data_IF_965762781478
#
_entry.id   IF_965762781478
#
_cell.length_a   1.000
_cell.length_b   1.000
_cell.length_c   1.000
_cell.angle_alpha   90.00
_cell.angle_beta   90.00
_cell.angle_gamma   90.00
#
_symmetry.space_group_name_H-M   'P 1'
#
loop_
_entity.id
_entity.type
_entity.pdbx_description
1 polymer ?
#
# COMPACT_ATOMS: atom_id res chain seq x y z
N UNK A 1 10.72 5.99 4.48
CA UNK A 1 9.77 6.48 4.23
C UNK A 1 8.63 6.21 4.41
N UNK A 2 7.39 7.30 4.65
CA UNK A 2 5.75 6.79 4.95
C UNK A 2 4.84 7.20 3.79
N UNK A 3 4.43 6.51 3.42
CA UNK A 3 3.26 7.55 1.78
C UNK A 3 2.39 6.51 2.01
N UNK A 4 0.80 7.46 1.85
CA UNK A 4 -0.57 7.16 1.40
C UNK A 4 -0.50 6.87 0.28
N UNK A 5 -1.15 5.08 -0.17
CA UNK A 5 -1.61 5.13 -1.66
C UNK A 5 -3.01 6.21 -2.02
N UNK A 6 -2.52 6.92 -3.22
CA UNK A 6 -3.81 7.35 -3.40
C UNK A 6 -4.87 6.23 -4.71
N UNK A 7 -4.08 6.10 -5.58
CA UNK A 7 -4.15 5.67 -6.53
C UNK A 7 -3.46 3.85 -6.70
N UNK A 8 -4.36 3.40 -7.32
CA UNK A 8 -3.88 2.19 -7.96
C UNK A 8 -4.23 1.92 -9.23
N UNK A 9 -3.59 2.34 -10.77
CA UNK A 9 -3.61 2.01 -11.74
C UNK A 9 -3.02 0.48 -12.10
N UNK A 10 -3.53 -0.43 -11.88
CA UNK A 10 -2.81 -2.01 -12.52
C UNK A 10 -4.31 -2.47 -13.15
N UNK A 11 -4.11 -3.41 -13.83
CA UNK A 11 -4.92 -4.22 -14.49
C UNK A 11 -6.43 -4.67 -13.54
N UNK A 12 -7.32 -5.26 -13.87
CA UNK A 12 -8.33 -5.19 -12.71
C UNK A 12 -8.04 -6.70 -12.07
N UNK A 13 -7.46 -7.85 -12.49
CA UNK A 13 -7.12 -8.98 -11.64
C UNK A 13 -6.39 -8.51 -10.75
N UNK A 14 -5.09 -7.67 -11.05
CA UNK A 14 -3.91 -7.55 -10.42
C UNK A 14 -4.68 -6.62 -9.23
N UNK A 15 -5.64 -5.63 -9.33
CA UNK A 15 -5.89 -4.84 -8.62
C UNK A 15 -6.65 -5.23 -7.15
N UNK A 16 -7.54 -6.71 -7.66
CA UNK A 16 -8.35 -7.65 -6.51
C UNK A 16 -7.21 -8.11 -5.62
N UNK A 17 -6.16 -8.47 -6.57
CA UNK A 17 -4.87 -8.68 -5.68
C UNK A 17 -4.25 -8.20 -4.48
N UNK A 18 -3.78 -6.99 -5.56
CA UNK A 18 -3.54 -5.77 -4.74
C UNK A 18 -4.32 -5.18 -3.17
N UNK A 19 -5.78 -5.33 -3.40
CA UNK A 19 -6.74 -5.31 -2.33
C UNK A 19 -6.74 -6.18 -0.94
N UNK A 20 -6.35 -7.35 -1.59
CA UNK A 20 -6.16 -8.47 -0.39
C UNK A 20 -5.17 -8.24 0.04
N UNK A 21 -4.00 -7.64 -0.32
CA UNK A 21 -2.62 -7.61 0.25
C UNK A 21 -3.03 -6.00 0.59
N UNK A 22 -3.33 -5.77 1.21
CA UNK A 22 -3.79 -4.17 1.23
C UNK A 22 -3.19 -3.23 0.78
N UNK A 23 -2.49 -3.32 -0.57
CA UNK A 23 -1.89 -2.42 -1.21
C UNK A 23 -3.22 -1.77 -1.99
N UNK A 24 -3.94 -1.37 -1.60
CA UNK A 24 -5.15 0.17 -2.27
C UNK A 24 -5.34 1.93 -1.55
N UNK A 25 -6.07 2.42 -2.23
CA UNK A 25 -6.39 3.23 -1.86
C UNK A 25 -6.58 4.12 -0.41
N UNK A 26 -6.17 4.77 0.05
CA UNK A 26 -6.20 4.96 1.81
C UNK A 26 -4.75 4.32 2.34
N UNK A 27 -4.39 2.95 1.94
CA UNK A 27 -3.52 2.52 2.81
C UNK A 27 -2.22 2.92 3.08
N UNK A 28 -1.55 3.50 4.21
CA UNK A 28 -0.20 3.42 4.73
C UNK A 28 0.56 2.42 4.29
N UNK A 29 1.65 3.09 3.77
CA UNK A 29 2.86 2.07 3.30
C UNK A 29 4.28 2.29 3.63
N UNK A 30 4.97 1.68 4.49
CA UNK A 30 6.11 2.49 4.61
C UNK A 30 7.49 1.83 3.76
N UNK A 31 8.07 2.17 2.59
CA UNK A 31 8.67 1.86 2.04
C UNK A 31 10.47 1.61 2.61
N UNK A 32 10.48 0.30 3.20
CA UNK A 32 11.63 -0.49 3.64
C UNK A 32 12.83 -0.46 2.87
N UNK A 33 13.03 -0.51 1.82
CA UNK A 33 14.09 -0.55 0.66
C UNK A 33 13.51 0.19 -0.74
N UNK A 34 14.49 0.62 -0.80
CA UNK A 34 14.63 1.48 -2.40
C UNK A 34 15.60 0.63 -3.15
N UNK A 35 15.27 -0.33 -4.04
CA UNK A 35 16.51 -0.78 -5.23
C UNK A 35 16.71 0.02 -6.53
N UNK A 36 15.94 1.59 -6.98
CA UNK A 36 16.05 2.20 -7.46
C UNK A 36 15.57 1.92 -8.48
N UNK A 37 16.32 1.33 -10.15
CA UNK A 37 15.58 1.61 -11.28
C UNK A 37 14.76 0.01 -10.90
N UNK A 38 15.01 -1.33 -10.09
CA UNK A 38 14.16 -2.09 -10.15
C UNK A 38 12.79 -2.10 -9.51
N UNK A 39 12.61 -1.19 -8.34
CA UNK A 39 11.45 -0.99 -7.94
C UNK A 39 11.97 -1.26 -6.05
N UNK A 40 10.64 -1.48 -5.36
CA UNK A 40 11.12 -0.88 -3.72
C UNK A 40 10.33 -2.01 -3.25
N UNK A 41 10.63 -2.04 -1.71
CA UNK A 41 9.90 -3.32 -0.99
C UNK A 41 9.35 -2.33 0.03
N UNK A 42 8.25 -2.77 -0.17
CA UNK A 42 6.99 -1.99 1.02
C UNK A 42 6.74 -2.95 2.07
N UNK A 43 6.25 -2.14 3.09
CA UNK A 43 5.72 -2.84 4.42
C UNK A 43 4.72 -2.60 4.19
N UNK A 44 3.63 -3.07 4.35
CA UNK A 44 2.17 -3.20 4.88
C UNK A 44 1.66 -4.08 5.86
N UNK A 45 1.53 -3.48 7.52
CA UNK A 45 1.44 -4.20 8.54
C UNK A 45 2.67 -4.84 8.85
N UNK A 46 2.48 -6.31 9.27
CA UNK A 46 3.56 -7.60 9.54
C UNK A 46 3.98 -7.68 8.02
N UNK A 47 3.33 -7.79 6.75
CA UNK A 47 4.05 -8.17 5.74
C UNK A 47 4.70 -7.00 4.82
N UNK A 48 5.95 -7.82 3.78
CA UNK A 48 6.48 -7.39 2.87
C UNK A 48 6.29 -7.42 1.86
N UNK A 49 6.27 -6.69 1.01
CA UNK A 49 6.28 -7.02 -0.70
C UNK A 49 7.41 -6.37 -1.14
N UNK A 50 8.19 -6.77 -2.36
CA UNK A 50 8.85 -6.21 -3.86
C UNK A 50 8.02 -6.16 -4.49
N UNK A 51 8.08 -4.27 -4.97
CA UNK A 51 6.96 -4.25 -6.07
C UNK A 51 8.19 -3.83 -7.28
N UNK A 52 7.89 -3.89 -8.51
CA UNK A 52 8.87 -3.75 -9.58
C UNK A 52 8.75 -1.92 -10.22
N UNK A 53 9.53 -1.59 -10.82
CA UNK A 53 9.66 -0.07 -11.07
C UNK A 53 8.09 0.03 -11.91
N UNK A 54 7.67 -0.68 -12.96
CA UNK A 54 6.86 -0.84 -13.87
C UNK A 54 5.00 -1.04 -12.74
N UNK A 55 5.03 -1.37 -11.50
CA UNK A 55 4.01 -1.68 -10.72
C UNK A 55 4.08 -0.38 -9.61
N UNK A 56 5.42 -0.02 -9.40
CA UNK A 56 5.28 1.45 -8.45
C UNK A 56 5.04 2.85 -9.51
N UNK A 57 5.04 2.28 -11.22
CA UNK A 57 4.97 3.76 -11.64
C UNK A 57 3.37 3.70 -12.00
N UNK A 58 2.57 2.72 -11.65
CA UNK A 58 0.94 2.77 -11.75
C UNK A 58 0.78 3.10 -10.28
N UNK A 59 1.58 3.40 -9.14
CA UNK A 59 1.09 4.02 -8.20
C UNK A 59 0.84 5.19 -7.88
N UNK A 60 0.12 6.01 -7.35
CA UNK A 60 0.45 6.93 -6.93
C UNK A 60 0.14 7.22 -5.32
N UNK A 61 0.67 7.84 -5.19
CA UNK A 61 1.23 7.85 -3.16
C UNK A 61 1.29 9.19 -2.88
N UNK A 62 1.28 10.15 -1.88
CA UNK A 62 1.57 11.17 -1.49
C UNK A 62 2.46 10.83 0.34
N UNK A 63 2.90 11.98 0.66
CA UNK A 63 3.96 11.78 1.92
C UNK A 63 2.62 11.54 3.07
N UNK A 64 3.01 10.78 3.86
CA UNK A 64 2.77 10.54 5.10
C UNK A 64 3.36 10.73 6.12
N UNK A 65 3.35 11.04 7.57
CA UNK A 65 3.80 11.17 8.37
C UNK A 65 4.20 9.68 9.27
N UNK A 66 5.02 9.15 9.73
CA UNK A 66 5.10 7.81 10.61
C UNK A 66 4.45 7.41 11.45
N UNK A 67 3.70 8.68 12.46
CA UNK A 67 3.03 8.37 13.23
C UNK A 67 1.30 7.88 12.22
N UNK A 68 1.17 7.76 11.28
CA UNK A 68 -0.08 7.18 10.35
C UNK A 68 0.11 5.68 10.54
N UNK A 69 1.45 5.47 10.24
CA UNK A 69 1.30 3.74 9.72
C UNK A 69 1.04 3.54 10.99
N UNK A 70 1.59 3.85 12.66
CA UNK A 70 1.06 3.16 13.57
C UNK A 70 -0.11 2.91 14.07
N UNK A 71 -0.82 4.54 13.70
CA UNK A 71 -2.62 4.33 13.99
C UNK A 71 -3.11 3.34 13.14
N UNK A 72 -2.73 2.76 11.58
CA UNK A 72 -3.13 2.11 10.61
C UNK A 72 -2.98 0.61 11.24
N UNK A 73 -1.69 0.25 12.07
CA UNK A 73 -1.72 -0.95 12.49
C UNK A 73 -2.87 -1.06 13.73
N UNK A 74 -2.68 -0.48 14.41
CA UNK A 74 -3.65 -0.31 15.73
C UNK A 74 -5.47 -0.73 14.80
N UNK A 75 -5.49 0.31 13.61
CA UNK A 75 -6.70 0.38 13.02
C UNK A 75 -6.82 -0.78 12.50
N UNK A 76 -6.04 -1.53 11.44
CA UNK A 76 -5.91 -2.81 10.96
C UNK A 76 -6.71 -3.84 11.68
N UNK A 77 -7.10 -4.13 13.25
CA UNK A 77 -8.21 -4.83 13.70
C UNK A 77 -9.51 -4.50 13.51
N UNK A 78 -9.60 -5.46 12.19
CA UNK A 78 -10.74 -5.85 11.59
C UNK A 78 -12.06 -4.60 11.22
N UNK A 79 -11.63 -3.42 10.38
CA UNK A 79 -12.56 -2.90 9.49
C UNK A 79 -13.67 -3.99 8.39
N UNK A 80 -14.42 -4.71 8.97
CA UNK A 80 -15.02 -5.42 8.33
C UNK A 80 -15.96 -4.64 7.77
N UNK A 81 -15.92 -5.06 5.92
CA UNK A 81 -16.44 -4.01 4.71
C UNK A 81 -17.95 -3.73 5.70
N UNK A 82 -18.34 -3.04 6.10
CA UNK A 82 -20.01 -2.25 5.85
C UNK A 82 -19.97 -1.28 4.93
N UNK A 83 -20.33 -1.60 3.36
CA UNK A 83 -21.26 -1.12 2.87
C UNK A 83 -21.90 -2.18 2.09
N UNK A 84 -23.16 -2.02 2.64
CA UNK A 84 -24.39 -0.79 2.16
C UNK A 84 -24.79 -0.89 0.51
N UNK A 85 -25.68 -1.56 1.04
CA UNK A 85 -27.02 -1.93 -0.02
C UNK A 85 -26.99 -1.45 -1.67
#
# INVERSE_FOLDING_TARGET
MVVRIVRVDVDPAARLRFGELGLRAGALVQVTHDVGAQGRVVAVGADRFALDSATCARITVEPATAGAVAGAVAGAGYATSAAAR
#
